data_IF_904312654575
#
_entry.id   IF_904312654575
#
_cell.length_a   1.000
_cell.length_b   1.000
_cell.length_c   1.000
_cell.angle_alpha   90.00
_cell.angle_beta   90.00
_cell.angle_gamma   90.00
#
_symmetry.space_group_name_H-M   'P 1'
#
loop_
_entity.id
_entity.type
_entity.pdbx_description
1 polymer ?
#
# COMPACT_ATOMS: atom_id res chain seq x y z
N UNK A 1 -4.31 -9.88 27.04
CA UNK A 1 -4.53 -8.95 26.59
C UNK A 1 -5.56 -8.10 26.79
N UNK A 2 -5.50 -6.72 27.63
CA UNK A 2 -6.88 -5.83 27.91
C UNK A 2 -7.68 -5.92 26.52
N UNK A 3 -9.29 -6.11 27.04
CA UNK A 3 -9.80 -6.43 26.01
C UNK A 3 -10.47 -4.85 26.07
N UNK A 4 -9.81 -4.40 24.90
CA UNK A 4 -10.24 -3.13 24.41
C UNK A 4 -11.84 -2.99 23.92
N UNK A 5 -12.46 -2.43 24.32
CA UNK A 5 -13.70 -2.30 24.02
C UNK A 5 -14.21 -1.40 23.14
N UNK A 6 -14.46 -2.21 21.85
CA UNK A 6 -14.60 -0.74 20.88
C UNK A 6 -16.05 -0.55 20.69
N UNK A 7 -17.02 0.40 20.00
CA UNK A 7 -18.25 0.76 19.74
C UNK A 7 -18.45 0.22 18.70
N UNK A 8 -18.99 -1.20 18.43
CA UNK A 8 -18.82 -2.23 17.12
C UNK A 8 -20.18 -1.61 16.90
N UNK A 9 -20.01 -0.75 15.33
CA UNK A 9 -21.23 -0.40 14.56
C UNK A 9 -22.01 -1.82 14.32
N UNK A 10 -23.32 -1.49 14.18
CA UNK A 10 -24.84 -2.37 13.24
C UNK A 10 -24.45 -2.16 12.31
N UNK A 11 -24.10 -3.45 11.38
CA UNK A 11 -23.87 -3.08 9.91
C UNK A 11 -25.59 -2.77 9.47
N UNK A 12 -25.67 -2.06 8.70
CA UNK A 12 -27.09 -1.23 8.16
C UNK A 12 -26.73 -1.75 6.35
N UNK A 13 -28.03 -2.03 5.59
CA UNK A 13 -27.65 -2.30 4.27
C UNK A 13 -27.45 -1.27 3.53
N UNK A 14 -27.57 0.18 4.44
CA UNK A 14 -26.84 1.51 3.74
C UNK A 14 -25.65 2.03 4.75
N UNK A 15 -24.60 2.15 4.51
CA UNK A 15 -23.62 2.54 5.55
C UNK A 15 -23.63 3.61 5.71
N UNK A 16 -23.82 4.29 7.13
CA UNK A 16 -23.73 5.31 8.23
C UNK A 16 -22.18 6.02 7.29
N UNK A 17 -22.14 7.34 7.28
CA UNK A 17 -20.79 8.22 6.90
C UNK A 17 -20.89 8.46 8.07
N UNK A 18 -19.77 7.91 9.23
CA UNK A 18 -19.04 8.99 10.42
C UNK A 18 -18.96 9.95 10.09
N UNK A 19 -19.16 10.62 11.49
CA UNK A 19 -18.64 12.17 11.57
C UNK A 19 -16.56 12.01 11.60
N UNK A 20 -16.68 13.22 11.01
CA UNK A 20 -14.99 13.91 10.70
C UNK A 20 -14.31 13.62 12.32
N UNK A 21 -13.34 12.33 12.61
CA UNK A 21 -12.62 12.66 13.85
C UNK A 21 -11.22 12.73 13.35
N UNK A 22 -10.69 13.78 13.23
CA UNK A 22 -9.32 14.11 12.63
C UNK A 22 -8.41 13.57 13.93
N UNK A 23 -7.10 12.48 13.44
CA UNK A 23 -5.88 12.30 14.28
C UNK A 23 -6.53 11.13 15.34
N UNK A 24 -7.63 10.23 15.01
CA UNK A 24 -7.93 8.97 15.48
C UNK A 24 -6.71 8.12 15.49
N UNK A 25 -5.95 8.09 14.02
CA UNK A 25 -5.39 6.68 13.39
C UNK A 25 -4.45 7.14 13.75
N UNK A 26 -4.02 8.26 14.42
CA UNK A 26 -2.37 8.76 14.32
C UNK A 26 -1.67 7.79 15.33
N UNK A 27 -1.87 7.23 15.66
CA UNK A 27 -1.13 6.24 17.10
C UNK A 27 -0.86 4.50 16.10
N UNK A 28 -1.53 4.42 15.06
CA UNK A 28 -1.72 3.33 14.26
C UNK A 28 -0.61 3.21 13.77
N UNK A 29 0.24 2.38 13.64
CA UNK A 29 1.16 2.11 12.50
C UNK A 29 1.90 0.83 12.59
N UNK A 30 1.82 -0.04 11.23
CA UNK A 30 2.71 -0.91 11.70
C UNK A 30 4.17 -1.20 11.81
N UNK A 31 4.75 -2.09 12.17
CA UNK A 31 6.48 -2.15 12.50
C UNK A 31 7.43 -1.82 11.11
N UNK A 32 8.31 -0.87 11.32
CA UNK A 32 9.13 -0.78 10.15
C UNK A 32 10.38 -1.97 10.27
N UNK A 33 10.51 -2.34 9.32
CA UNK A 33 11.64 -3.73 8.77
C UNK A 33 12.80 -3.43 9.40
N UNK A 34 13.37 -4.69 9.42
CA UNK A 34 15.01 -4.32 10.29
C UNK A 34 15.78 -4.57 9.33
N UNK A 35 16.89 -4.11 8.94
CA UNK A 35 18.31 -4.46 8.19
C UNK A 35 18.03 -5.80 7.44
N UNK A 36 18.19 -6.69 8.36
CA UNK A 36 17.80 -8.04 8.02
C UNK A 36 16.28 -8.63 6.83
N UNK A 37 15.72 -7.91 6.65
CA UNK A 37 14.95 -7.98 5.90
C UNK A 37 14.69 -7.35 4.93
N UNK A 38 15.69 -5.54 4.76
CA UNK A 38 15.22 -4.62 4.00
C UNK A 38 16.48 -5.70 2.97
N UNK A 39 17.98 -5.66 3.76
CA UNK A 39 19.23 -6.00 2.67
C UNK A 39 18.70 -6.41 1.46
N UNK A 40 18.15 -7.82 1.90
CA UNK A 40 18.20 -8.84 0.73
C UNK A 40 17.37 -8.15 -0.31
N UNK A 41 16.40 -7.12 -0.27
CA UNK A 41 15.69 -7.00 -1.07
C UNK A 41 16.24 -5.91 -2.11
N UNK A 42 17.63 -4.90 -1.58
CA UNK A 42 18.60 -4.09 -1.89
C UNK A 42 17.77 -3.12 -1.29
N UNK A 43 17.07 -2.78 -0.30
CA UNK A 43 16.48 -1.84 0.50
C UNK A 43 17.32 -1.18 1.59
N UNK A 44 17.99 0.04 1.68
CA UNK A 44 18.78 0.46 3.06
C UNK A 44 18.14 -0.32 4.35
N UNK A 45 19.26 -0.79 5.52
CA UNK A 45 18.64 -1.50 6.30
C UNK A 45 17.83 -0.32 7.38
N UNK A 46 18.54 0.97 7.40
CA UNK A 46 17.74 1.81 8.14
C UNK A 46 17.74 3.33 7.31
N UNK A 47 17.05 4.38 8.37
CA UNK A 47 16.75 5.57 7.51
C UNK A 47 18.11 6.15 6.97
N UNK A 48 18.61 6.30 5.61
CA UNK A 48 19.41 6.96 5.01
C UNK A 48 19.56 8.27 5.70
N UNK A 49 20.97 8.92 5.92
CA UNK A 49 21.18 10.54 5.80
C UNK A 49 20.51 11.33 5.03
N UNK A 50 20.34 10.97 3.80
CA UNK A 50 20.25 11.89 2.74
C UNK A 50 18.99 11.60 2.34
N UNK A 51 17.97 11.06 3.44
CA UNK A 51 16.69 10.43 2.93
C UNK A 51 15.97 11.88 2.30
N UNK A 52 16.01 12.91 2.23
CA UNK A 52 14.60 13.54 1.31
C UNK A 52 15.38 14.06 -0.11
N UNK A 53 16.66 13.99 -0.06
CA UNK A 53 16.85 13.88 -1.50
C UNK A 53 16.67 12.17 -2.46
N UNK A 54 16.81 10.72 -1.96
CA UNK A 54 16.70 9.87 -2.31
C UNK A 54 15.51 9.86 -2.41
N UNK A 55 14.59 10.13 -1.90
CA UNK A 55 12.66 10.03 -1.51
C UNK A 55 12.31 11.45 -2.89
N UNK A 56 12.87 12.12 -3.03
CA UNK A 56 12.21 13.14 -4.03
C UNK A 56 13.03 12.70 -5.09
N UNK A 57 14.30 11.68 -5.52
CA UNK A 57 14.41 11.43 -6.65
C UNK A 57 14.36 10.00 -7.14
N UNK A 58 13.52 9.39 -6.09
CA UNK A 58 12.77 8.06 -6.39
C UNK A 58 11.46 8.65 -6.57
N UNK A 59 10.79 9.43 -6.22
CA UNK A 59 9.50 10.07 -6.56
C UNK A 59 9.68 10.39 -7.92
N UNK A 60 10.69 11.30 -8.68
CA UNK A 60 11.33 11.84 -9.91
C UNK A 60 10.82 10.40 -10.80
N UNK A 61 12.01 9.44 -10.32
CA UNK A 61 11.61 7.79 -10.87
C UNK A 61 10.52 7.99 -11.08
N UNK A 62 9.75 7.18 -10.38
CA UNK A 62 8.02 6.80 -10.57
C UNK A 62 6.76 7.62 -11.24
N UNK A 63 7.73 8.94 -11.33
CA UNK A 63 6.42 10.09 -12.17
C UNK A 63 6.97 10.26 -13.23
N UNK A 64 8.25 9.57 -13.28
CA UNK A 64 8.79 8.89 -15.26
C UNK A 64 8.70 7.93 -16.04
N UNK A 65 8.08 6.77 -15.05
CA UNK A 65 8.32 5.41 -15.05
C UNK A 65 6.81 5.00 -15.21
N UNK A 66 5.63 5.49 -14.33
CA UNK A 66 4.37 5.52 -14.31
C UNK A 66 3.84 6.37 -14.95
N UNK A 67 3.25 6.83 -16.34
CA UNK A 67 2.50 7.66 -16.91
C UNK A 67 1.20 8.17 -15.93
N UNK A 68 0.43 6.54 -15.49
CA UNK A 68 -0.56 7.30 -14.60
C UNK A 68 -0.45 8.20 -13.49
N UNK A 69 0.54 7.65 -12.83
CA UNK A 69 0.89 8.70 -11.19
C UNK A 69 1.16 10.36 -11.76
N UNK A 70 1.36 11.20 -12.94
CA UNK A 70 1.37 12.24 -12.81
C UNK A 70 -0.50 12.58 -13.40
N UNK A 71 -0.68 12.26 -14.36
CA UNK A 71 -2.48 12.50 -14.30
C UNK A 71 -2.68 12.46 -13.20
N UNK A 72 -2.83 11.09 -12.45
CA UNK A 72 -3.89 10.94 -10.90
C UNK A 72 -3.37 12.38 -9.67
N UNK A 73 -2.09 12.82 -9.79
CA UNK A 73 -2.00 13.50 -8.91
C UNK A 73 -2.13 14.85 -9.46
N UNK A 74 -2.35 15.40 -10.90
CA UNK A 74 -3.11 16.37 -11.52
C UNK A 74 -4.71 16.73 -11.69
N UNK A 75 -4.95 15.57 -12.16
CA UNK A 75 -6.57 15.12 -12.13
C UNK A 75 -7.77 15.32 -11.07
N UNK A 76 -7.30 15.26 -9.79
CA UNK A 76 -7.65 15.35 -8.81
C UNK A 76 -8.40 17.22 -8.45
N UNK A 77 -9.64 16.42 -8.68
CA UNK A 77 -10.33 18.16 -8.02
C UNK A 77 -10.86 18.12 -6.62
N UNK A 78 -10.92 17.39 -6.13
CA UNK A 78 -10.92 17.08 -4.52
C UNK A 78 -12.35 16.46 -4.39
N UNK A 79 -13.34 16.73 -4.95
CA UNK A 79 -14.85 16.42 -4.84
C UNK A 79 -14.91 15.09 -4.34
N UNK A 80 -14.70 14.76 -3.86
CA UNK A 80 -15.12 14.09 -2.53
C UNK A 80 -15.53 12.21 -2.88
N UNK A 81 -16.13 12.11 -4.46
CA UNK A 81 -16.98 10.77 -4.76
C UNK A 81 -16.12 9.78 -4.45
N UNK A 82 -14.79 9.67 -3.53
CA UNK A 82 -14.20 8.29 -3.02
C UNK A 82 -14.15 8.13 -1.79
N UNK A 83 -15.12 9.15 -0.93
CA UNK A 83 -14.49 9.38 0.68
C UNK A 83 -15.42 8.31 1.82
N UNK A 84 -16.65 7.77 1.35
CA UNK A 84 -17.60 6.86 1.63
C UNK A 84 -17.99 5.60 1.20
N UNK A 85 -16.83 5.40 0.37
CA UNK A 85 -16.39 4.43 -0.58
C UNK A 85 -15.23 3.55 0.21
N UNK A 86 -14.53 4.32 1.21
CA UNK A 86 -13.72 3.86 2.24
C UNK A 86 -13.72 3.05 2.91
N UNK A 87 -13.55 1.26 3.52
CA UNK A 87 -14.17 0.77 4.27
C UNK A 87 -13.29 1.61 5.45
N UNK A 88 -11.60 2.00 5.26
CA UNK A 88 -10.99 2.66 6.65
C UNK A 88 -11.61 3.98 7.04
N UNK A 89 -11.93 4.67 5.84
CA UNK A 89 -12.52 6.02 6.79
C UNK A 89 -13.83 5.82 7.00
N UNK A 90 -14.79 4.75 6.57
CA UNK A 90 -16.30 4.58 7.00
C UNK A 90 -15.91 4.05 8.56
N UNK A 91 -15.06 2.99 9.03
CA UNK A 91 -14.36 2.49 10.36
C UNK A 91 -13.86 3.20 11.01
N UNK A 92 -13.23 4.04 10.50
CA UNK A 92 -12.17 5.36 11.80
C UNK A 92 -12.67 6.92 11.89
N UNK A 93 -13.47 7.10 11.27
CA UNK A 93 -13.59 8.43 10.45
C UNK A 93 -12.20 9.55 10.80
N UNK A 94 -11.68 9.08 10.29
CA UNK A 94 -10.22 9.47 10.20
C UNK A 94 -10.07 10.20 8.71
N UNK A 95 -9.79 11.57 8.47
CA UNK A 95 -10.02 12.51 7.26
C UNK A 95 -8.96 11.61 6.46
N UNK A 96 -7.58 12.13 7.17
CA UNK A 96 -6.53 11.17 6.24
C UNK A 96 -6.54 9.91 5.65
N UNK A 97 -7.55 9.16 6.29
CA UNK A 97 -8.11 8.07 5.14
C UNK A 97 -9.02 7.63 4.40
N UNK A 98 -9.89 8.96 4.26
CA UNK A 98 -10.72 9.54 2.97
C UNK A 98 -9.91 9.56 1.67
N UNK A 99 -10.00 8.65 0.64
CA UNK A 99 -9.24 8.69 -0.32
C UNK A 99 -8.86 10.17 -1.27
N UNK A 100 -9.40 10.57 -0.93
CA UNK A 100 -8.96 12.19 -1.51
C UNK A 100 -7.99 12.88 -0.75
N UNK A 101 -7.81 12.84 0.65
CA UNK A 101 -7.11 13.43 1.71
C UNK A 101 -5.38 12.42 1.77
N UNK A 102 -5.86 11.02 1.36
CA UNK A 102 -4.57 10.32 1.67
C UNK A 102 -3.70 10.47 0.48
N UNK A 103 -4.41 11.00 -0.60
CA UNK A 103 -3.55 10.60 -1.96
C UNK A 103 -3.08 12.58 -1.86
N UNK A 104 -3.42 13.49 -1.16
CA UNK A 104 -3.28 14.83 -1.42
C UNK A 104 -2.01 14.73 -0.16
N UNK A 105 -1.38 13.63 0.61
CA UNK A 105 -0.37 13.96 1.40
C UNK A 105 0.81 13.46 0.56
N UNK A 106 0.99 12.75 -0.60
CA UNK A 106 1.82 12.76 -1.13
C UNK A 106 2.01 13.84 -2.85
N UNK A 107 0.77 14.13 -2.95
CA UNK A 107 0.11 15.31 -3.86
C UNK A 107 0.73 16.54 -3.23
N UNK A 108 1.01 17.29 -2.20
CA UNK A 108 1.22 18.27 -1.55
C UNK A 108 2.99 18.17 -1.54
N UNK A 109 3.35 17.25 -1.52
CA UNK A 109 5.31 17.19 -2.01
C UNK A 109 5.21 17.49 -3.29
N UNK A 110 4.53 16.20 -4.12
CA UNK A 110 4.73 16.66 -5.70
C UNK A 110 4.30 17.74 -6.06
N UNK A 111 3.27 18.39 -5.87
CA UNK A 111 3.53 19.93 -6.36
C UNK A 111 4.56 20.88 -5.60
N UNK A 112 5.02 20.51 -4.32
CA UNK A 112 6.09 21.13 -4.01
C UNK A 112 7.56 21.52 -4.74
N UNK A 113 7.66 20.30 -5.14
CA UNK A 113 8.71 19.81 -6.09
C UNK A 113 9.53 19.46 -7.31
N UNK A 114 8.07 19.01 -8.23
CA UNK A 114 7.38 18.64 -9.46
C UNK A 114 6.82 20.20 -10.17
N UNK A 115 6.06 20.69 -9.83
CA UNK A 115 5.45 21.89 -10.17
C UNK A 115 5.86 23.01 -10.35
N UNK A 116 5.47 24.31 -11.15
CA UNK A 116 5.99 25.64 -11.29
C UNK A 116 5.08 25.77 -10.37
N UNK A 117 3.78 26.17 -10.08
CA UNK A 117 3.32 26.70 -9.58
C UNK A 117 3.82 26.47 -7.83
N UNK A 118 4.03 25.12 -7.38
CA UNK A 118 3.82 25.35 -5.99
C UNK A 118 5.52 25.30 -5.57
N UNK A 119 6.18 25.22 -6.57
CA UNK A 119 8.01 25.64 -6.53
C UNK A 119 7.90 27.06 -5.91
N UNK A 120 7.04 28.27 -6.36
CA UNK A 120 6.94 30.02 -6.50
C UNK A 120 5.79 30.16 -5.72
N UNK A 121 4.63 29.29 -5.94
CA UNK A 121 3.56 29.59 -4.99
C UNK A 121 3.14 28.47 -4.08
N UNK A 122 3.49 28.17 -3.64
CA UNK A 122 3.35 26.84 -2.24
C UNK A 122 2.08 27.08 -1.20
N UNK A 123 1.93 28.05 -0.79
CA UNK A 123 0.47 28.54 -0.15
C UNK A 123 -0.74 28.42 -1.18
N UNK A 124 -0.57 28.91 -2.33
CA UNK A 124 -1.79 28.88 -2.78
C UNK A 124 -2.43 27.12 -3.40
N UNK A 125 -1.34 26.53 -3.91
CA UNK A 125 -1.78 25.32 -4.02
C UNK A 125 -1.68 24.19 -3.09
N UNK A 126 -1.08 24.81 -1.78
CA UNK A 126 -1.35 23.63 -0.89
C UNK A 126 0.08 22.62 -1.10
N UNK A 127 1.11 23.23 -1.63
CA UNK A 127 2.03 22.26 -1.63
C UNK A 127 3.20 22.79 -0.30
N UNK A 128 3.91 21.52 0.03
CA UNK A 128 4.12 21.13 1.54
C UNK A 128 5.65 20.83 1.54
N UNK A 129 6.38 21.02 2.20
CA UNK A 129 7.79 20.35 1.69
C UNK A 129 8.15 19.46 3.08
N UNK A 130 8.92 17.99 1.96
CA UNK A 130 9.16 17.17 2.81
C UNK A 130 10.15 16.85 3.73
N UNK A 131 9.13 16.80 5.10
CA UNK A 131 9.57 16.61 6.41
C UNK A 131 9.34 15.27 6.67
N UNK A 132 9.90 15.12 7.84
CA UNK A 132 10.00 13.75 8.95
C UNK A 132 8.63 13.50 9.28
N UNK A 133 7.77 14.45 9.78
CA UNK A 133 6.30 13.92 9.88
C UNK A 133 5.54 13.85 8.69
N UNK A 134 5.80 14.07 7.57
CA UNK A 134 5.16 13.87 6.40
C UNK A 134 5.47 12.12 6.08
N UNK A 135 7.12 11.97 6.44
CA UNK A 135 7.19 10.69 5.75
C UNK A 135 6.41 9.68 7.24
N UNK A 136 6.56 10.24 7.87
CA UNK A 136 5.70 9.38 9.36
C UNK A 136 4.49 9.17 8.98
N UNK A 137 3.22 10.46 8.56
CA UNK A 137 2.11 10.36 8.28
C UNK A 137 2.12 9.51 6.53
N UNK A 138 3.04 9.48 5.86
CA UNK A 138 2.88 8.80 4.94
C UNK A 138 3.03 7.28 4.72
N UNK A 139 3.89 6.69 6.15
CA UNK A 139 4.14 5.39 6.87
C UNK A 139 2.68 4.97 7.20
N UNK A 140 1.96 5.58 7.84
CA UNK A 140 0.85 5.69 8.71
C UNK A 140 -0.53 5.05 7.73
N UNK A 141 -0.69 6.42 6.99
CA UNK A 141 -1.94 6.17 6.32
C UNK A 141 -1.80 5.01 4.95
N UNK A 142 -0.53 5.13 4.18
CA UNK A 142 -0.51 4.47 3.24
C UNK A 142 -0.43 2.74 3.93
N UNK A 143 0.02 2.60 4.66
CA UNK A 143 -0.42 1.16 5.35
C UNK A 143 -1.37 0.61 6.02
N UNK A 144 -2.17 1.62 6.39
CA UNK A 144 -3.82 1.38 6.72
C UNK A 144 -4.44 0.94 5.20
N UNK A 145 -3.96 1.61 3.85
CA UNK A 145 -4.75 1.12 3.09
C UNK A 145 -4.89 -0.19 2.03
N UNK A 146 -5.80 -1.29 2.12
CA UNK A 146 -5.82 -2.35 1.65
C UNK A 146 -5.36 -2.13 -0.29
N UNK A 147 -5.36 -1.34 -0.85
CA UNK A 147 -5.24 -1.09 -2.00
C UNK A 147 -6.48 -1.54 -3.24
N UNK A 148 -7.86 -2.03 -2.32
CA UNK A 148 -8.89 -2.57 -2.62
C UNK A 148 -9.17 -2.03 -3.78
N UNK A 149 -8.90 -0.64 -4.18
CA UNK A 149 -9.44 0.45 -5.85
C UNK A 149 -10.73 0.20 -5.81
N UNK A 150 -11.31 0.59 -4.47
CA UNK A 150 -12.87 0.98 -4.51
C UNK A 150 -12.68 2.37 -5.21
N UNK A 151 -11.95 3.07 -4.27
CA UNK A 151 -11.61 4.60 -4.58
C UNK A 151 -11.65 4.81 -6.15
N UNK A 152 -10.76 3.63 -7.07
CA UNK A 152 -11.02 4.17 -8.34
C UNK A 152 -12.33 3.67 -8.99
N UNK A 153 -13.41 2.81 -8.84
CA UNK A 153 -14.27 2.78 -9.38
C UNK A 153 -15.06 3.24 -9.36
N UNK A 154 -15.46 4.34 -8.26
CA UNK A 154 -16.14 5.61 -7.73
C UNK A 154 -15.58 6.61 -8.52
N UNK A 155 -14.57 7.20 -8.46
CA UNK A 155 -14.01 8.57 -8.73
C UNK A 155 -14.52 8.60 -10.51
N UNK A 156 -15.08 10.36 -10.96
CA UNK A 156 -15.64 10.28 -12.68
C UNK A 156 -14.10 10.59 -12.90
N UNK A 157 -12.95 10.89 -12.48
CA UNK A 157 -12.07 11.10 -13.67
C UNK A 157 -11.26 9.27 -13.13
N UNK A 158 -11.70 8.71 -12.59
CA UNK A 158 -10.57 7.58 -12.97
C UNK A 158 -9.74 6.87 -11.84
N UNK A 159 -9.37 7.82 -11.31
CA UNK A 159 -8.30 7.92 -10.47
C UNK A 159 -7.68 7.17 -9.41
N UNK A 160 -7.06 6.27 -9.89
CA UNK A 160 -6.58 4.90 -8.64
C UNK A 160 -5.49 5.47 -7.54
N UNK A 161 -6.27 5.84 -6.65
CA UNK A 161 -5.50 6.16 -5.44
C UNK A 161 -4.63 4.92 -5.02
N UNK A 162 -4.85 3.68 -4.96
CA UNK A 162 -3.76 2.38 -4.78
C UNK A 162 -2.48 2.77 -5.76
N UNK A 163 -2.16 2.78 -6.83
CA UNK A 163 -1.09 3.35 -7.14
C UNK A 163 -0.09 4.67 -6.84
N UNK A 164 -1.50 5.53 -6.20
CA UNK A 164 -0.56 6.68 -5.60
C UNK A 164 0.00 5.84 -4.30
N UNK A 165 -0.66 5.11 -3.61
CA UNK A 165 -0.41 4.59 -2.67
C UNK A 165 0.82 3.30 -2.38
N UNK A 166 1.20 2.85 -3.49
CA UNK A 166 1.83 1.87 -4.08
C UNK A 166 3.11 2.59 -4.16
N UNK A 167 2.99 3.59 -5.06
CA UNK A 167 4.10 4.56 -5.15
C UNK A 167 5.03 5.27 -4.06
N UNK A 168 3.80 5.85 -2.67
CA UNK A 168 4.12 5.91 -1.66
C UNK A 168 4.87 5.10 -0.61
N UNK A 169 4.63 3.96 -0.59
CA UNK A 169 5.31 2.65 0.04
C UNK A 169 6.66 2.32 -0.75
N UNK A 170 6.89 2.76 -2.36
CA UNK A 170 7.82 2.04 -2.85
C UNK A 170 9.28 3.47 -2.69
N UNK A 171 8.79 5.14 -2.21
CA UNK A 171 9.41 5.61 -1.69
C UNK A 171 10.10 5.65 -0.40
N UNK A 172 9.01 4.93 -0.05
CA UNK A 172 9.25 4.51 1.77
C UNK A 172 10.22 3.64 1.81
N UNK A 173 10.43 3.15 0.96
CA UNK A 173 11.03 1.10 0.92
C UNK A 173 12.45 2.10 0.07
N UNK A 174 12.69 2.58 -0.18
CA UNK A 174 14.20 3.38 -1.27
C UNK A 174 14.65 4.16 -0.38
N UNK A 175 14.06 4.97 1.31
CA UNK A 175 14.75 5.92 1.96
C UNK A 175 15.44 4.56 3.63
N UNK A 176 14.45 3.14 3.42
CA UNK A 176 14.85 2.25 4.19
C UNK A 176 13.62 2.52 5.39
N UNK A 177 12.74 2.61 5.20
CA UNK A 177 11.26 2.89 6.40
C UNK A 177 10.18 1.81 5.79
N UNK A 178 10.76 1.14 5.14
CA UNK A 178 9.90 -0.21 4.89
C UNK A 178 8.87 -1.14 5.70
N UNK A 179 7.75 -1.34 5.26
CA UNK A 179 7.17 -2.16 5.80
C UNK A 179 7.27 -3.60 6.66
N UNK A 180 7.84 -4.16 7.69
CA UNK A 180 8.43 -5.18 8.55
C UNK A 180 7.60 -6.48 7.89
N UNK A 181 6.25 -6.78 7.78
CA UNK A 181 5.40 -7.73 7.29
C UNK A 181 5.91 -8.09 5.59
N UNK A 182 5.78 -7.03 5.02
CA UNK A 182 6.23 -7.12 3.46
C UNK A 182 7.18 -7.72 3.12
N UNK A 183 8.26 -6.75 3.97
CA UNK A 183 9.34 -7.22 3.44
C UNK A 183 9.99 -8.71 3.91
N UNK A 184 9.79 -8.94 4.53
CA UNK A 184 9.67 -10.12 5.32
C UNK A 184 9.36 -11.57 4.99
N UNK A 185 8.29 -11.69 3.96
CA UNK A 185 7.64 -12.04 3.34
C UNK A 185 8.02 -12.25 1.71
N UNK A 186 8.29 -11.39 1.31
CA UNK A 186 9.68 -11.42 0.10
C UNK A 186 10.70 -12.08 -0.12
N UNK A 187 11.11 -11.92 1.51
CA UNK A 187 12.76 -11.80 1.88
C UNK A 187 12.13 -13.94 1.87
N UNK A 188 11.39 -14.31 2.40
CA UNK A 188 10.91 -15.90 2.12
C UNK A 188 10.35 -16.51 0.69
N UNK A 189 9.87 -15.54 0.13
CA UNK A 189 9.48 -15.75 -1.18
C UNK A 189 10.92 -16.26 -1.91
N UNK A 190 11.93 -15.36 -1.72
CA UNK A 190 13.24 -15.62 -2.24
C UNK A 190 13.93 -17.14 -2.32
N UNK A 191 13.68 -16.76 -0.96
CA UNK A 191 14.40 -18.00 -0.22
C UNK A 191 13.68 -19.32 -0.04
N UNK A 192 12.59 -19.47 -0.78
CA UNK A 192 11.42 -20.86 -0.70
C UNK A 192 10.76 -21.25 -1.68
N UNK A 193 10.30 -19.92 -2.48
CA UNK A 193 9.07 -20.34 -3.21
C UNK A 193 8.15 -19.71 -2.60
N UNK A 194 8.10 -19.81 -1.50
CA UNK A 194 6.79 -19.38 -0.84
C UNK A 194 6.45 -18.33 -0.07
N UNK A 195 5.17 -17.64 0.22
CA UNK A 195 4.93 -16.42 1.29
C UNK A 195 4.77 -16.95 2.28
N UNK A 196 3.93 -17.95 2.74
CA UNK A 196 3.93 -18.43 3.91
C UNK A 196 4.70 -19.28 4.83
N UNK A 197 5.84 -19.53 4.09
CA UNK A 197 7.53 -20.56 4.21
C UNK A 197 7.48 -21.72 4.56
N UNK A 198 6.38 -22.79 3.59
CA UNK A 198 6.10 -24.12 4.14
C UNK A 198 7.65 -24.77 2.94
N UNK A 199 8.25 -25.28 3.30
CA UNK A 199 8.99 -26.13 1.98
C UNK A 199 8.81 -27.04 1.50
N UNK A 200 8.27 -27.21 0.36
CA UNK A 200 7.94 -28.12 -0.75
C UNK A 200 8.05 -29.30 -0.33
N UNK A 201 9.44 -29.34 0.59
CA UNK A 201 10.20 -31.02 0.92
C UNK A 201 9.13 -32.20 2.42
N UNK A 202 8.33 -31.02 2.76
CA UNK A 202 7.96 -31.97 4.02
C UNK A 202 6.44 -31.94 4.30
N UNK A 203 5.49 -31.97 3.19
CA UNK A 203 4.36 -32.40 2.98
C UNK A 203 3.68 -33.39 1.76
N UNK A 204 4.28 -33.13 0.80
CA UNK A 204 3.82 -33.39 -0.77
C UNK A 204 4.60 -34.62 -1.03
N UNK A 205 5.62 -35.19 -0.13
CA UNK A 205 6.57 -36.35 -0.29
C UNK A 205 5.78 -37.84 0.09
N UNK A 206 4.93 -37.47 0.84
CA UNK A 206 3.99 -38.41 1.56
C UNK A 206 3.40 -38.93 0.44
N UNK A 207 2.67 -37.92 -0.14
CA UNK A 207 1.03 -37.65 -1.11
C UNK A 207 1.34 -37.58 -2.64
N UNK A 208 2.90 -37.20 -3.14
CA UNK A 208 3.55 -38.01 -4.54
C UNK A 208 3.35 -39.00 -4.47
N UNK A 209 3.97 -39.71 -3.96
CA UNK A 209 4.27 -40.90 -3.46
C UNK A 209 3.30 -42.01 -3.92
N UNK A 210 1.83 -41.51 -2.88
CA UNK A 210 0.50 -42.00 -2.71
C UNK A 210 -0.26 -41.86 -4.26
N UNK A 211 -0.10 -40.43 -4.59
CA UNK A 211 -0.85 -40.36 -5.67
C UNK A 211 0.10 -40.42 -6.91
N UNK A 212 1.61 -40.94 -6.92
CA UNK A 212 1.86 -41.17 -8.69
C UNK A 212 1.63 -42.66 -8.68
N UNK A 213 1.24 -43.50 -7.55
CA UNK A 213 1.19 -44.74 -6.96
C UNK A 213 -0.42 -45.29 -7.41
N UNK A 214 -1.01 -44.13 -7.27
CA UNK A 214 -2.71 -44.98 -7.34
C UNK A 214 -3.44 -43.83 -8.74
N UNK A 215 -2.39 -42.87 -9.19
CA UNK A 215 -2.42 -42.36 -10.82
C UNK A 215 -2.35 -43.32 -11.64
N UNK A 216 -1.17 -43.81 -11.70
CA UNK A 216 -1.12 -44.91 -12.56
C UNK A 216 -1.61 -46.41 -13.24
N UNK A 217 -2.38 -46.88 -12.09
CA UNK A 217 -3.36 -47.53 -11.97
C UNK A 217 -4.77 -46.89 -12.75
N UNK A 218 -5.10 -46.10 -12.57
CA UNK A 218 -6.54 -45.04 -13.21
C UNK A 218 -6.16 -44.42 -14.46
N UNK A 219 -5.17 -44.65 -15.35
CA UNK A 219 -4.81 -43.93 -16.70
C UNK A 219 -4.04 -45.14 -17.41
N UNK A 220 -5.39 -46.23 -17.74
CA UNK A 220 -5.70 -46.80 -18.88
C UNK A 220 -7.31 -46.68 -19.07
N UNK A 221 -7.44 -45.97 -20.39
CA UNK A 221 -8.43 -45.54 -21.10
C UNK A 221 -8.20 -46.67 -22.20
N UNK A 222 -9.35 -47.50 -22.78
CA UNK A 222 -8.95 -47.85 -23.54
C UNK A 222 -9.32 -47.04 -24.84
N UNK A 223 -8.38 -46.54 -25.71
CA UNK A 223 -8.54 -46.70 -27.21
C UNK A 223 -9.49 -46.98 -27.97
N UNK A 224 -10.94 -46.81 -28.51
CA UNK A 224 -11.25 -47.38 -29.32
C UNK A 224 -11.77 -46.42 -30.76
N UNK A 225 -11.51 -46.84 -31.34
CA UNK A 225 -12.00 -46.87 -32.62
C UNK A 225 -13.02 -46.10 -32.87
N UNK A 226 -13.16 -45.04 -33.26
CA UNK A 226 -14.00 -44.66 -34.81
C UNK A 226 -13.25 -43.28 -35.12
#
# INVERSE_FOLDING_TARGET
MAKQEFPIPVIRSTPEIPPIQPGVMAHSRPFVAKAEHQEPLGFPGELVDNWKSVAIDKMEELLGKYRALPVFLDSCVKCGACTDKCHYYLGTGDPKNMPVARQDILRSVYRRYFTIAGKFFPKLVGATDLTEEVIDDWYRYYHQCSECRRCSVYCPFGIDTAEITMAGREILASIGVGQKYANEIIGKVHKMGTTSGFRETRGLSIRSKAWKKKSRKRLMCPSNSR
#
